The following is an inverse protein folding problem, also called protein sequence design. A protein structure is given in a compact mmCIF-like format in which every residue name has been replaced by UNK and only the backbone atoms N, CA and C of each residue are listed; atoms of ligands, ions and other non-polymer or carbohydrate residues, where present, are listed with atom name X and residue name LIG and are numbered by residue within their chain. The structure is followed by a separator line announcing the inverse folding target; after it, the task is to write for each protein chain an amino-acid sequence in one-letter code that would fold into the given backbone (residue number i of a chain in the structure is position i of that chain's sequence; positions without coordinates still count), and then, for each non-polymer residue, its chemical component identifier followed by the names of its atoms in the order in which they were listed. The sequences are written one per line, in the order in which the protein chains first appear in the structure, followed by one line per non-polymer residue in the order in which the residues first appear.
data_IF_447345895124
#
_entry.id   IF_447345895124
#
_cell.length_a   1.000
_cell.length_b   1.000
_cell.length_c   1.000
_cell.angle_alpha   90.00
_cell.angle_beta   90.00
_cell.angle_gamma   90.00
#
_symmetry.space_group_name_H-M   'P 1'
#
loop_
_entity.id
_entity.type
_entity.pdbx_description
1 polymer ?
#
# COMPACT_ATOMS: atom_id res chain seq x y z
N UNK A 1 -5.38 10.46 -7.06
CA UNK A 1 -4.11 10.92 -6.47
C UNK A 1 -2.91 10.62 -7.35
N UNK A 2 -2.26 11.74 -8.22
CA UNK A 2 -0.92 10.77 -9.10
C UNK A 2 0.50 10.71 -7.97
N UNK A 3 1.30 10.63 -8.68
CA UNK A 3 2.87 10.20 -7.43
C UNK A 3 3.27 11.64 -7.58
N UNK A 4 3.42 13.02 -7.96
CA UNK A 4 3.61 14.30 -8.20
C UNK A 4 2.78 14.90 -6.85
N UNK A 5 1.64 14.40 -6.83
CA UNK A 5 0.81 14.93 -5.96
C UNK A 5 0.95 14.41 -4.75
N UNK A 6 1.26 13.20 -4.28
CA UNK A 6 1.67 12.38 -3.20
C UNK A 6 2.88 12.76 -2.94
N UNK A 7 3.79 13.16 -3.75
CA UNK A 7 5.16 13.75 -3.39
C UNK A 7 5.10 15.03 -2.47
N UNK A 8 3.88 15.93 -3.07
CA UNK A 8 3.89 17.30 -2.78
C UNK A 8 3.68 17.23 -1.38
N UNK A 9 2.50 16.79 -1.24
CA UNK A 9 1.58 16.75 -0.07
C UNK A 9 3.01 15.87 1.30
N UNK A 10 3.71 14.94 0.54
CA UNK A 10 4.96 14.34 1.54
C UNK A 10 5.72 15.38 1.97
N UNK A 11 6.13 16.00 1.72
CA UNK A 11 7.12 17.49 1.58
C UNK A 11 6.45 17.92 2.66
N UNK A 12 5.38 17.93 2.67
CA UNK A 12 4.82 19.30 4.08
C UNK A 12 4.95 18.16 5.12
N UNK A 13 5.00 17.35 5.32
CA UNK A 13 5.12 16.18 6.84
C UNK A 13 7.02 16.83 7.32
N UNK A 14 7.35 17.77 7.25
CA UNK A 14 8.50 18.41 7.86
C UNK A 14 8.01 19.61 8.58
N UNK A 15 9.31 19.57 9.73
CA UNK A 15 8.83 20.95 10.61
C UNK A 15 8.96 22.28 9.93
N UNK A 16 9.48 22.81 9.37
CA UNK A 16 9.40 23.95 8.44
C UNK A 16 8.67 24.40 7.01
N UNK A 17 7.44 23.19 6.97
CA UNK A 17 6.87 23.26 5.61
C UNK A 17 5.21 22.54 6.26
N UNK A 18 5.01 22.19 6.95
CA UNK A 18 3.26 22.22 7.67
C UNK A 18 2.67 23.09 8.29
N UNK A 19 1.37 23.38 8.17
CA UNK A 19 0.45 24.18 8.84
C UNK A 19 -0.30 23.33 10.43
N UNK A 20 0.32 22.39 10.85
CA UNK A 20 -0.18 21.60 11.45
C UNK A 20 0.11 21.53 13.04
N UNK A 21 -1.22 22.59 13.70
CA UNK A 21 -0.90 22.86 14.80
C UNK A 21 -0.98 22.43 16.21
N UNK A 22 -1.88 21.10 16.17
CA UNK A 22 -1.66 19.97 17.07
C UNK A 22 -1.84 18.61 16.51
N UNK A 23 -1.37 17.95 17.21
CA UNK A 23 -1.65 15.96 17.05
C UNK A 23 -2.70 16.00 18.28
N UNK A 24 -3.64 15.08 17.47
CA UNK A 24 -4.31 14.39 18.14
C UNK A 24 -4.66 13.10 18.25
N UNK A 25 -5.20 12.47 19.03
CA UNK A 25 -5.01 11.04 19.05
C UNK A 25 -5.83 10.32 20.54
N UNK A 26 -5.72 9.03 20.11
CA UNK A 26 -6.28 7.94 21.18
C UNK A 26 -5.16 6.65 21.57
N UNK A 27 -5.41 6.71 22.84
CA UNK A 27 -4.28 5.18 22.72
C UNK A 27 -5.37 3.98 23.09
N UNK A 28 -4.96 3.15 22.68
CA UNK A 28 -6.40 1.58 22.78
C UNK A 28 -5.83 0.35 23.25
N UNK A 29 -6.17 -0.34 24.59
CA UNK A 29 -5.35 -1.45 24.65
C UNK A 29 -6.44 -2.60 23.63
N UNK A 30 -6.11 -3.97 24.13
CA UNK A 30 -6.44 -5.01 23.34
C UNK A 30 -7.61 -5.25 23.75
N UNK A 31 -8.43 -4.50 24.61
CA UNK A 31 -9.85 -4.62 25.30
C UNK A 31 -10.52 -3.72 24.26
N UNK A 32 -10.02 -3.16 23.14
CA UNK A 32 -10.53 -1.53 22.69
C UNK A 32 -11.46 -0.71 23.53
N UNK A 33 -10.67 -0.44 24.43
CA UNK A 33 -10.63 0.63 25.80
C UNK A 33 -9.86 2.11 25.35
N UNK A 34 -9.90 2.91 25.39
CA UNK A 34 -8.97 4.40 25.30
C UNK A 34 -8.80 4.14 26.60
N UNK A 35 -7.15 4.51 26.64
CA UNK A 35 -6.74 4.56 27.73
C UNK A 35 -6.16 5.55 28.81
N UNK A 36 -6.21 6.67 27.12
CA UNK A 36 -5.48 7.96 27.00
C UNK A 36 -5.51 8.30 25.72
N UNK A 37 -6.12 9.76 25.83
CA UNK A 37 -6.39 11.24 25.23
C UNK A 37 -4.94 11.75 24.28
N UNK A 38 -4.79 12.08 23.48
CA UNK A 38 -3.00 12.90 23.09
C UNK A 38 -3.75 14.08 22.53
N UNK A 39 -3.22 15.23 22.71
CA UNK A 39 -3.97 16.74 22.75
C UNK A 39 -2.37 16.94 22.70
N UNK A 40 -1.65 17.35 21.48
CA UNK A 40 -0.60 17.70 21.63
C UNK A 40 0.01 18.95 21.03
N UNK A 41 0.40 20.26 21.17
CA UNK A 41 0.57 21.09 20.53
C UNK A 41 2.12 21.10 19.66
N UNK A 42 2.16 20.99 18.32
CA UNK A 42 3.21 20.29 17.24
C UNK A 42 4.56 21.26 17.97
N UNK A 43 3.92 23.01 17.96
CA UNK A 43 5.23 24.08 18.27
C UNK A 43 5.15 24.16 19.49
N UNK A 44 4.55 23.24 20.41
CA UNK A 44 5.35 23.33 21.74
C UNK A 44 6.26 21.87 22.15
N UNK A 45 5.93 21.37 21.26
CA UNK A 45 7.28 19.87 21.37
C UNK A 45 8.52 20.25 20.98
N UNK A 46 9.21 19.54 21.47
CA UNK A 46 10.74 19.55 21.16
C UNK A 46 10.62 19.31 19.80
N UNK A 47 11.92 20.01 18.55
CA UNK A 47 11.63 19.29 17.61
C UNK A 47 11.96 17.79 17.04
N UNK A 48 13.06 16.99 17.78
CA UNK A 48 12.86 15.78 17.53
C UNK A 48 12.27 15.12 17.90
N UNK A 49 10.78 15.46 18.91
CA UNK A 49 9.86 14.90 19.16
C UNK A 49 8.73 15.07 17.96
N UNK A 50 8.62 16.22 17.70
CA UNK A 50 7.74 16.67 16.60
C UNK A 50 7.99 16.07 15.05
N UNK A 51 9.51 15.79 14.75
CA UNK A 51 9.69 15.23 13.84
C UNK A 51 9.48 13.15 13.69
N UNK A 52 9.48 12.84 14.95
CA UNK A 52 8.50 11.77 15.05
C UNK A 52 6.90 11.40 14.63
N UNK A 53 6.07 12.08 15.29
CA UNK A 53 5.42 12.23 15.09
C UNK A 53 5.04 12.62 13.51
N UNK A 54 5.20 13.88 12.93
CA UNK A 54 5.69 13.65 11.75
C UNK A 54 5.79 12.77 10.44
N UNK A 55 6.95 12.36 10.76
CA UNK A 55 7.34 10.55 10.45
C UNK A 55 6.20 10.03 10.43
N UNK A 56 5.80 9.42 11.52
CA UNK A 56 4.42 8.53 10.93
C UNK A 56 3.36 8.92 10.10
N UNK A 57 3.07 10.10 10.65
CA UNK A 57 2.14 10.85 9.66
C UNK A 57 2.21 10.16 8.34
N UNK A 58 3.88 10.90 7.95
CA UNK A 58 4.10 10.78 6.56
C UNK A 58 3.98 9.38 6.16
N UNK A 59 4.12 8.43 6.88
CA UNK A 59 3.76 7.50 6.36
C UNK A 59 2.45 6.63 5.86
N UNK A 60 1.36 7.76 5.90
CA UNK A 60 0.28 7.32 5.02
C UNK A 60 0.26 7.74 3.32
N UNK A 61 1.30 8.52 3.04
CA UNK A 61 1.72 8.82 1.69
C UNK A 61 2.80 7.92 1.34
N UNK A 62 3.01 7.03 2.08
CA UNK A 62 4.25 6.47 1.49
C UNK A 62 3.69 4.82 1.08
N UNK A 63 4.89 4.43 0.16
CA UNK A 63 4.22 3.00 -0.91
C UNK A 63 4.29 3.67 -2.13
N UNK A 64 3.79 2.61 -2.52
CA UNK A 64 3.32 1.79 -4.24
C UNK A 64 1.73 2.33 -4.33
N UNK A 65 1.35 2.82 -5.50
CA UNK A 65 0.26 3.06 -5.53
C UNK A 65 -0.39 1.98 -6.53
N UNK A 66 -1.62 1.87 -5.94
CA UNK A 66 -2.44 0.82 -6.51
C UNK A 66 -1.93 -0.77 -5.77
N UNK A 67 -1.28 -0.77 -4.05
CA UNK A 67 -0.23 -1.67 -4.12
C UNK A 67 -0.66 -1.45 -2.59
N UNK A 68 0.22 -0.02 -2.07
CA UNK A 68 0.38 0.25 -0.31
C UNK A 68 -0.99 1.23 -0.15
N UNK A 69 -1.00 2.32 -1.40
CA UNK A 69 -1.65 3.88 -1.63
C UNK A 69 -2.83 3.01 -2.13
N UNK A 70 -3.95 3.14 -1.86
CA UNK A 70 -5.44 2.82 -2.84
C UNK A 70 -6.41 4.11 -2.74
N UNK A 71 -6.80 4.19 -3.82
CA UNK A 71 -7.91 5.30 -3.83
C UNK A 71 -9.38 4.60 -3.62
N UNK A 72 -9.69 5.32 -2.36
CA UNK A 72 -11.18 4.76 -1.64
C UNK A 72 -12.38 5.93 -2.52
N UNK A 73 -12.97 5.39 -3.26
CA UNK A 73 -13.81 6.41 -4.33
C UNK A 73 -15.58 6.23 -3.60
N UNK A 74 -16.39 7.16 -3.35
CA UNK A 74 -17.43 7.50 -3.03
C UNK A 74 -18.20 8.04 -3.89
N UNK A 75 -19.22 7.53 -4.33
CA UNK A 75 -20.68 7.36 -4.93
C UNK A 75 -20.94 8.82 -4.90
N UNK A 76 -21.79 9.36 -5.39
CA UNK A 76 -22.40 10.72 -5.41
C UNK A 76 -23.38 10.56 -3.97
N UNK A 77 -24.19 9.59 -4.64
CA UNK A 77 -25.16 9.33 -2.87
C UNK A 77 -24.22 9.23 -1.65
N UNK A 78 -23.02 8.60 -1.49
CA UNK A 78 -22.26 8.51 -0.42
C UNK A 78 -21.58 9.70 0.20
N UNK A 79 -21.56 10.17 -0.58
CA UNK A 79 -20.99 12.36 -0.57
C UNK A 79 -21.82 12.63 0.17
N UNK A 80 -23.68 12.67 -0.33
CA UNK A 80 -24.55 13.33 -0.23
C UNK A 80 -25.25 12.87 1.63
N UNK A 81 -25.53 11.56 1.23
CA UNK A 81 -25.91 10.85 2.72
C UNK A 81 -25.17 10.10 3.62
N UNK A 82 -24.18 9.44 3.44
CA UNK A 82 -23.49 8.29 3.86
C UNK A 82 -23.12 9.67 5.45
N UNK A 83 -23.51 8.82 6.67
CA UNK A 83 -22.85 9.34 8.10
C UNK A 83 -21.43 9.31 8.28
N UNK A 84 -20.58 8.24 7.48
CA UNK A 84 -19.43 8.22 7.41
C UNK A 84 -18.54 9.05 7.24
N UNK A 85 -19.21 9.56 5.71
CA UNK A 85 -18.28 11.04 4.80
C UNK A 85 -18.63 12.12 5.38
N UNK A 86 -19.75 12.03 5.89
CA UNK A 86 -20.48 13.54 6.93
C UNK A 86 -19.59 13.48 7.96
N UNK A 87 -19.01 12.11 8.57
CA UNK A 87 -17.79 12.81 9.64
C UNK A 87 -16.83 12.98 8.89
N UNK A 88 -16.36 12.11 8.01
CA UNK A 88 -14.92 12.73 7.80
C UNK A 88 -14.64 14.37 7.50
N UNK A 89 -16.21 14.98 6.78
CA UNK A 89 -16.05 16.06 6.22
C UNK A 89 -16.02 16.39 7.83
N UNK A 90 -16.61 16.52 9.10
CA UNK A 90 -16.73 17.50 10.18
C UNK A 90 -15.60 17.27 10.66
N UNK A 91 -14.45 16.07 10.68
CA UNK A 91 -13.25 16.71 11.20
C UNK A 91 -12.69 17.04 10.40
N UNK A 92 -12.60 17.72 8.99
CA UNK A 92 -11.89 18.43 7.99
C UNK A 92 -12.31 19.64 8.43
N UNK A 93 -14.00 19.83 8.43
CA UNK A 93 -14.16 21.50 8.98
C UNK A 93 -14.14 21.90 9.71
N UNK A 94 -14.17 21.16 11.10
CA UNK A 94 -13.90 21.10 12.46
C UNK A 94 -11.95 21.69 12.27
N UNK A 95 -11.48 21.49 11.35
CA UNK A 95 -9.75 21.27 11.65
C UNK A 95 -9.62 20.77 12.80
N UNK A 96 -10.40 19.06 13.11
CA UNK A 96 -10.42 18.69 14.39
C UNK A 96 -10.15 19.51 15.78
N UNK A 97 -10.50 20.50 15.84
CA UNK A 97 -10.80 21.07 17.28
C UNK A 97 -12.34 20.96 17.70
N UNK A 98 -13.06 20.04 17.47
CA UNK A 98 -14.52 19.51 17.86
C UNK A 98 -13.95 18.13 18.77
N UNK A 99 -14.25 18.11 20.43
CA UNK A 99 -13.73 16.95 20.38
C UNK A 99 -15.04 15.91 20.45
N UNK A 100 -16.11 16.04 20.54
CA UNK A 100 -17.30 15.15 19.68
C UNK A 100 -17.14 14.59 18.56
N UNK A 101 -16.60 15.29 17.51
CA UNK A 101 -16.19 14.86 15.88
C UNK A 101 -15.38 13.84 16.29
N UNK A 102 -13.94 14.49 17.09
CA UNK A 102 -13.14 13.06 17.05
C UNK A 102 -13.22 12.24 17.91
N UNK A 103 -14.31 12.09 19.17
CA UNK A 103 -14.54 10.92 20.04
C UNK A 103 -15.57 10.18 18.53
N UNK A 104 -17.02 10.55 18.25
CA UNK A 104 -17.53 9.51 17.24
C UNK A 104 -16.20 9.13 16.29
N UNK A 105 -15.33 9.11 15.56
CA UNK A 105 -14.26 9.39 14.74
C UNK A 105 -13.76 7.89 15.07
N UNK A 106 -12.99 8.25 17.09
CA UNK A 106 -12.12 7.07 17.53
C UNK A 106 -13.22 5.98 17.72
N UNK A 107 -14.43 5.74 18.19
CA UNK A 107 -15.77 5.04 18.29
C UNK A 107 -15.33 4.00 17.19
N UNK A 108 -15.92 4.97 16.02
CA UNK A 108 -15.64 4.54 14.55
C UNK A 108 -14.10 3.52 14.45
N UNK A 109 -13.40 3.86 14.72
CA UNK A 109 -12.09 3.11 14.36
C UNK A 109 -11.75 2.27 15.58
N UNK A 110 -12.56 2.26 16.45
CA UNK A 110 -11.94 1.12 17.56
C UNK A 110 -13.33 0.25 17.13
N UNK A 111 -14.47 0.15 16.87
CA UNK A 111 -15.53 -0.52 16.48
C UNK A 111 -14.81 -1.52 15.13
N UNK A 112 -14.72 -0.87 14.14
CA UNK A 112 -13.93 -1.34 12.90
C UNK A 112 -12.12 -2.06 12.90
N UNK A 113 -12.14 -1.87 13.75
CA UNK A 113 -10.28 -2.29 13.88
C UNK A 113 -10.36 -3.55 14.80
N UNK A 114 -9.48 -4.54 14.36
CA UNK A 114 -8.65 -5.51 14.89
C UNK A 114 -7.29 -5.79 15.25
N UNK A 115 -6.70 -5.54 15.79
CA UNK A 115 -5.04 -5.00 15.54
C UNK A 115 -4.50 -6.40 16.64
N UNK A 116 -5.41 -7.84 16.46
CA UNK A 116 -4.64 -8.72 16.88
C UNK A 116 -4.72 -8.51 18.44
N UNK A 117 -3.68 -9.15 18.99
CA UNK A 117 -3.27 -9.02 20.60
C UNK A 117 -2.41 -7.69 20.57
N UNK A 118 -2.53 -6.33 19.97
CA UNK A 118 -1.55 -5.29 20.18
C UNK A 118 -2.61 -3.98 20.31
N UNK A 119 -1.89 -3.63 21.35
CA UNK A 119 -2.26 -2.13 21.74
C UNK A 119 -1.72 -1.46 20.69
N UNK A 120 -3.00 -0.16 20.47
CA UNK A 120 -2.26 0.85 19.41
C UNK A 120 -2.95 2.28 19.45
N UNK A 121 -2.00 3.15 19.21
CA UNK A 121 -2.31 4.55 18.77
C UNK A 121 -2.99 4.71 17.57
N UNK A 122 -3.91 5.35 17.20
CA UNK A 122 -4.66 6.07 16.50
C UNK A 122 -3.89 8.03 16.32
N UNK A 123 -3.85 8.55 15.66
CA UNK A 123 -2.98 9.63 15.58
C UNK A 123 -3.84 10.55 14.51
N UNK A 124 -4.00 11.69 14.61
CA UNK A 124 -4.84 12.55 13.69
C UNK A 124 -3.94 13.88 13.38
N UNK A 125 -3.97 14.29 12.55
CA UNK A 125 -3.47 16.05 12.60
C UNK A 125 -4.30 16.01 11.07
N UNK A 126 -4.52 17.60 11.07
CA UNK A 126 -5.52 18.48 10.46
C UNK A 126 -4.01 19.16 9.72
N UNK A 127 -3.77 19.85 8.15
CA UNK A 127 -2.91 20.44 7.60
C UNK A 127 -3.94 21.73 6.49
N UNK A 128 -3.46 22.72 6.51
CA UNK A 128 -3.57 23.51 5.22
C UNK A 128 -2.79 23.99 4.70
N UNK A 129 -2.59 23.18 3.51
CA UNK A 129 -1.81 23.66 2.14
C UNK A 129 -2.24 24.89 1.05
N UNK A 130 -1.34 25.66 1.40
CA UNK A 130 -1.94 26.83 0.23
C UNK A 130 -1.02 26.36 -0.68
N UNK A 131 -1.96 25.68 -1.75
CA UNK A 131 -1.19 25.78 -3.29
C UNK A 131 -0.79 26.40 -4.03
N UNK A 132 0.82 26.19 -4.73
CA UNK A 132 1.08 27.42 -5.48
C UNK A 132 0.37 27.41 -6.78
N UNK A 133 0.51 28.36 -6.89
CA UNK A 133 -0.24 28.98 -8.74
C UNK A 133 0.99 28.43 -9.98
N UNK A 134 0.23 27.12 -10.50
CA UNK A 134 1.09 27.22 -11.91
C UNK A 134 0.57 27.97 -12.94
N UNK A 135 0.83 28.64 -13.48
CA UNK A 135 0.88 29.37 -15.08
C UNK A 135 1.01 27.95 -16.02
N UNK A 136 0.05 28.02 -16.78
CA UNK A 136 0.44 27.47 -17.84
C UNK A 136 1.44 27.22 -18.97
N UNK A 137 2.34 28.03 -18.51
CA UNK A 137 3.97 28.27 -18.75
C UNK A 137 4.75 26.88 -18.54
N UNK A 138 4.27 26.61 -16.96
CA UNK A 138 5.01 26.03 -15.77
C UNK A 138 5.51 26.87 -15.31
N UNK A 139 5.99 28.24 -14.69
CA UNK A 139 5.96 28.98 -14.20
C UNK A 139 5.37 29.20 -12.91
N UNK A 140 6.12 28.37 -11.88
CA UNK A 140 5.40 28.61 -10.45
C UNK A 140 5.52 29.57 -9.81
N UNK A 141 4.06 30.13 -9.30
CA UNK A 141 4.18 31.49 -8.36
C UNK A 141 3.48 31.38 -7.20
N UNK A 142 5.12 31.47 -5.97
CA UNK A 142 4.65 31.09 -4.75
C UNK A 142 3.55 32.31 -4.11
N UNK A 143 3.55 33.21 -4.70
CA UNK A 143 3.22 34.27 -3.79
C UNK A 143 1.43 34.45 -4.20
N UNK A 144 0.81 33.98 -5.26
CA UNK A 144 -0.14 33.92 -5.65
C UNK A 144 -1.00 32.66 -5.66
N UNK A 145 -2.05 31.96 -4.30
CA UNK A 145 -2.59 30.96 -4.55
C UNK A 145 -4.03 31.22 -4.37
N UNK A 146 -5.15 30.70 -5.12
CA UNK A 146 -6.53 30.96 -5.16
C UNK A 146 -7.12 29.69 -4.44
N UNK A 147 -6.18 28.89 -3.64
CA UNK A 147 -6.80 27.93 -3.66
C UNK A 147 -6.43 27.33 -2.17
N UNK A 148 -6.62 27.03 -1.34
CA UNK A 148 -6.38 26.91 0.54
C UNK A 148 -6.66 25.36 0.17
N UNK A 149 -6.01 24.19 0.54
CA UNK A 149 -6.18 22.60 0.19
C UNK A 149 -6.18 22.45 2.00
N UNK A 150 -7.41 22.06 2.59
CA UNK A 150 -7.71 21.69 3.45
C UNK A 150 -7.61 20.21 3.76
N UNK A 151 -7.20 19.68 4.26
CA UNK A 151 -7.50 17.75 4.53
C UNK A 151 -6.75 17.17 6.21
N UNK A 152 -7.11 16.00 6.54
CA UNK A 152 -7.09 15.83 7.50
C UNK A 152 -5.81 13.99 7.61
N UNK A 153 -5.37 14.12 8.43
CA UNK A 153 -4.43 12.08 7.71
C UNK A 153 -4.20 11.85 9.24
N UNK A 154 -4.83 10.61 8.67
CA UNK A 154 -5.06 9.63 10.54
C UNK A 154 -3.78 8.71 9.94
N UNK A 155 -3.26 7.65 11.25
CA UNK A 155 -2.64 6.87 11.10
C UNK A 155 -2.96 5.90 11.97
N UNK A 156 -3.07 5.06 12.07
CA UNK A 156 -3.40 3.60 13.20
C UNK A 156 -1.60 3.00 13.28
N UNK A 157 -0.71 3.12 14.93
CA UNK A 157 0.08 2.75 14.70
C UNK A 157 0.05 1.67 16.00
N UNK A 158 0.64 0.17 16.07
CA UNK A 158 0.61 -0.67 16.86
C UNK A 158 2.10 -0.18 17.68
N UNK A 159 1.14 -0.55 19.47
CA UNK A 159 2.38 -0.35 20.39
C UNK A 159 2.86 -1.38 21.28
N UNK A 160 3.84 -1.74 21.04
CA UNK A 160 4.50 -3.10 21.21
C UNK A 160 5.73 -2.72 22.61
N UNK A 161 5.49 -3.87 23.49
CA UNK A 161 6.45 -3.81 24.88
C UNK A 161 8.28 -3.97 23.84
N UNK A 162 8.92 -2.66 24.29
CA UNK A 162 10.22 -2.45 23.81
C UNK A 162 10.67 -4.06 25.22
N UNK A 163 11.94 -4.24 24.75
CA UNK A 163 12.91 -5.28 24.99
C UNK A 163 13.37 -4.59 26.00
N UNK A 164 13.22 -5.27 26.97
CA UNK A 164 14.24 -4.75 28.18
C UNK A 164 15.91 -4.90 28.18
N UNK A 165 16.62 -4.11 28.09
CA UNK A 165 17.78 -3.73 28.06
C UNK A 165 18.45 -2.73 29.18
N UNK A 166 19.77 -3.56 29.00
CA UNK A 166 21.08 -2.71 29.88
C UNK A 166 21.21 -1.32 29.50
N UNK A 167 20.72 0.04 30.04
CA UNK A 167 21.41 1.14 29.48
C UNK A 167 22.39 1.62 30.21
N UNK A 168 23.13 2.25 29.72
CA UNK A 168 24.47 3.00 30.23
C UNK A 168 23.89 4.54 30.50
N UNK A 169 23.84 5.04 31.86
CA UNK A 169 22.99 6.07 32.20
C UNK A 169 24.21 7.41 32.34
N UNK A 170 24.93 8.34 31.79
CA UNK A 170 25.94 9.01 31.85
C UNK A 170 25.72 10.27 32.65
N UNK A 171 24.50 10.72 32.67
CA UNK A 171 24.32 11.60 34.38
C UNK A 171 24.73 10.87 35.60
N UNK A 172 24.90 9.39 35.83
CA UNK A 172 24.92 8.70 36.77
C UNK A 172 26.33 7.76 36.57
N UNK A 173 26.82 7.94 35.46
CA UNK A 173 27.68 6.50 34.91
C UNK A 173 27.62 5.49 35.84
N UNK A 174 26.58 5.02 35.31
CA UNK A 174 26.23 3.69 35.77
C UNK A 174 25.02 2.96 34.88
N UNK A 175 25.41 1.68 34.82
CA UNK A 175 24.55 0.72 33.89
C UNK A 175 23.25 0.58 34.61
N UNK A 176 21.92 0.90 34.51
CA UNK A 176 20.75 0.13 35.16
C UNK A 176 19.81 -0.44 34.00
N UNK A 177 19.16 -1.14 34.07
CA UNK A 177 17.80 -1.80 33.18
C UNK A 177 17.12 -0.67 32.91
N UNK A 178 16.69 -0.74 31.63
CA UNK A 178 15.96 0.03 30.60
C UNK A 178 14.78 -0.58 31.15
N UNK A 179 13.60 0.06 31.20
CA UNK A 179 12.69 -0.56 31.74
C UNK A 179 11.38 -1.16 30.79
N UNK A 180 10.74 -1.91 30.40
CA UNK A 180 9.76 -2.47 29.38
C UNK A 180 9.01 -0.81 28.94
N UNK A 181 9.84 0.08 28.27
CA UNK A 181 8.81 0.79 27.34
C UNK A 181 8.04 0.36 26.52
N UNK A 182 6.28 1.14 26.40
CA UNK A 182 5.70 0.56 25.10
C UNK A 182 6.15 1.56 23.88
N UNK A 183 6.60 0.83 23.34
CA UNK A 183 7.23 1.44 21.74
C UNK A 183 6.29 2.01 20.55
N UNK A 184 5.79 3.08 20.04
CA UNK A 184 5.43 2.97 19.29
C UNK A 184 5.60 2.60 17.77
N UNK A 185 5.38 1.68 17.30
CA UNK A 185 5.80 1.30 16.00
C UNK A 185 5.12 1.84 14.54
N UNK A 186 5.52 1.50 13.51
CA UNK A 186 5.16 2.10 12.23
C UNK A 186 3.82 1.23 11.80
N UNK A 187 3.34 2.87 11.63
CA UNK A 187 1.80 2.24 10.97
C UNK A 187 1.57 1.08 10.06
N UNK A 188 0.29 1.06 10.56
CA UNK A 188 0.27 -0.15 9.96
C UNK A 188 -1.13 0.02 8.91
N UNK A 189 -1.81 0.71 9.16
CA UNK A 189 -2.82 1.69 8.33
C UNK A 189 -2.84 2.86 8.26
N UNK A 190 -3.78 3.68 7.63
CA UNK A 190 -3.83 6.00 7.58
C UNK A 190 -4.58 5.87 6.08
N UNK A 191 -4.80 6.90 6.28
CA UNK A 191 -5.75 7.78 5.15
C UNK A 191 -5.25 9.40 5.39
N UNK A 192 -5.22 9.76 3.68
CA UNK A 192 -5.49 10.60 4.38
C UNK A 192 -6.90 11.51 3.04
N UNK A 193 -7.42 12.81 3.66
CA UNK A 193 -9.13 12.95 3.24
C UNK A 193 -9.15 14.39 3.50
N UNK A 194 -9.67 14.82 2.22
CA UNK A 194 -9.96 14.30 0.94
C UNK A 194 -8.51 14.27 0.16
N UNK A 195 -9.05 13.54 -0.99
CA UNK A 195 -7.81 13.36 -2.08
C UNK A 195 -7.18 14.42 -2.40
N UNK A 196 -6.06 14.82 -2.78
CA UNK A 196 -5.61 15.95 -3.41
C UNK A 196 -5.37 15.86 -5.08
N UNK A 197 -6.09 15.77 -5.64
CA UNK A 197 -6.29 15.35 -6.94
C UNK A 197 -6.57 16.65 -7.76
N UNK A 198 -5.96 16.52 -9.13
CA UNK A 198 -5.95 18.12 -9.88
C UNK A 198 -5.64 19.22 -9.38
N UNK A 199 -4.83 19.13 -8.18
CA UNK A 199 -4.03 20.22 -7.08
C UNK A 199 -5.61 21.13 -6.80
N UNK A 200 -6.44 20.36 -6.53
CA UNK A 200 -7.80 20.55 -5.54
C UNK A 200 -8.60 19.65 -4.76
N UNK A 201 -9.28 19.71 -3.44
CA UNK A 201 -9.57 18.61 -2.71
C UNK A 201 -10.49 18.16 -3.62
N UNK A 202 -10.52 16.88 -3.30
CA UNK A 202 -11.44 15.48 -4.16
C UNK A 202 -12.14 14.97 -2.97
N UNK A 203 -12.93 15.85 -2.58
CA UNK A 203 -13.85 14.75 -1.55
C UNK A 203 -14.78 13.64 -1.69
N UNK A 204 -14.49 13.08 -3.18
CA UNK A 204 -15.34 11.69 -3.94
C UNK A 204 -14.15 10.76 -3.74
N UNK A 205 -13.18 10.90 -3.20
CA UNK A 205 -11.98 10.17 -2.87
C UNK A 205 -10.99 10.46 -1.82
N UNK A 206 -10.46 9.22 -0.94
CA UNK A 206 -9.68 9.14 0.33
C UNK A 206 -8.44 7.88 -0.59
N UNK A 207 -7.41 8.73 -0.26
CA UNK A 207 -6.05 7.81 0.03
C UNK A 207 -5.77 7.06 0.83
N UNK A 208 -6.16 5.60 0.95
CA UNK A 208 -5.96 5.06 2.19
C UNK A 208 -4.09 3.96 2.08
N UNK A 209 -4.02 4.20 2.81
CA UNK A 209 -2.61 3.20 3.14
C UNK A 209 -2.59 2.30 3.82
N UNK A 210 -1.77 1.22 3.39
CA UNK A 210 -1.59 -0.37 4.35
C UNK A 210 -0.13 -0.09 4.02
N UNK A 211 0.49 -1.00 5.24
CA UNK A 211 2.05 -1.21 5.35
C UNK A 211 2.00 -2.72 4.52
N UNK A 212 1.30 -3.39 5.04
CA UNK A 212 1.02 -4.76 4.02
C UNK A 212 0.06 -5.07 2.57
N UNK A 213 0.32 -5.07 1.80
CA UNK A 213 -0.69 -5.17 0.37
C UNK A 213 -1.32 -5.94 0.61
N UNK A 214 -0.88 -7.38 1.44
CA UNK A 214 -1.96 -8.08 1.36
C UNK A 214 -2.62 -8.62 2.50
N UNK A 215 -2.84 -7.34 3.32
CA UNK A 215 -4.13 -7.05 4.42
C UNK A 215 -4.28 -5.98 4.53
N UNK A 216 -5.81 -5.50 3.76
CA UNK A 216 -5.88 -3.75 3.58
C UNK A 216 -7.14 -3.63 4.92
N UNK A 217 -7.29 -4.15 5.77
CA UNK A 217 -8.24 -4.23 6.57
C UNK A 217 -9.40 -4.05 6.12
N UNK A 218 -10.07 -4.98 5.67
CA UNK A 218 -11.51 -4.39 5.34
C UNK A 218 -12.50 -4.07 5.71
N UNK A 219 -12.41 -4.87 7.30
CA UNK A 219 -13.16 -4.07 8.30
C UNK A 219 -13.17 -2.32 8.73
N UNK A 220 -11.87 -2.23 8.25
CA UNK A 220 -12.09 -0.55 8.61
C UNK A 220 -12.24 0.65 7.42
N UNK A 221 -11.76 -0.37 6.27
CA UNK A 221 -12.49 0.44 5.00
C UNK A 221 -14.67 0.30 5.11
N UNK A 222 -14.74 -0.79 5.35
CA UNK A 222 -16.20 -0.94 5.53
C UNK A 222 -16.74 0.04 6.93
N UNK A 223 -16.31 0.07 7.96
CA UNK A 223 -16.57 0.71 8.81
C UNK A 223 -16.34 2.08 9.14
N UNK A 224 -15.30 2.55 8.32
CA UNK A 224 -14.71 4.03 8.59
C UNK A 224 -15.18 4.93 6.71
N UNK A 225 -15.38 4.23 6.03
CA UNK A 225 -15.37 4.84 4.23
C UNK A 225 -16.80 4.18 4.36
N UNK A 226 -17.48 3.40 4.70
CA UNK A 226 -18.71 2.86 4.58
C UNK A 226 -18.65 2.69 2.93
N UNK A 227 -17.50 1.99 2.09
CA UNK A 227 -17.56 1.50 0.63
C UNK A 227 -16.98 -0.28 0.44
N UNK A 228 -17.47 -0.62 -0.64
CA UNK A 228 -17.32 -1.86 -0.74
C UNK A 228 -15.93 -1.54 -0.72
N UNK A 229 -14.74 -2.93 0.27
CA UNK A 229 -13.28 -3.01 0.14
C UNK A 229 -12.95 -3.13 -1.21
N UNK A 230 -11.55 -2.63 -1.85
CA UNK A 230 -11.06 -2.94 -3.26
C UNK A 230 -10.56 -4.52 -2.64
N UNK A 231 -10.41 -5.34 -4.05
CA UNK A 231 -9.32 -6.07 -3.25
C UNK A 231 -7.94 -6.12 -3.00
N UNK A 232 -7.51 -6.76 -2.27
CA UNK A 232 -6.08 -6.56 -1.83
C UNK A 232 -4.53 -7.22 -2.88
N UNK A 233 -3.84 -6.62 -3.00
CA UNK A 233 -2.81 -7.61 -3.56
C UNK A 233 -3.18 -8.80 -3.71
N UNK A 234 -2.75 -9.75 -2.44
CA UNK A 234 -3.11 -11.33 -2.65
C UNK A 234 -4.46 -11.76 -3.27
N UNK A 235 -5.17 -10.81 -3.14
CA UNK A 235 -6.62 -11.60 -3.63
C UNK A 235 -6.72 -11.05 -5.49
N UNK A 236 -6.04 -10.06 -6.03
CA UNK A 236 -5.94 -9.99 -7.37
C UNK A 236 -5.15 -10.81 -8.30
N UNK A 237 -3.70 -11.19 -7.05
CA UNK A 237 -2.91 -12.51 -7.92
C UNK A 237 -3.74 -13.69 -7.62
N UNK A 238 -4.41 -14.29 -6.73
CA UNK A 238 -5.46 -15.32 -6.61
C UNK A 238 -5.88 -15.27 -7.66
N UNK A 239 -7.29 -14.27 -7.89
CA UNK A 239 -8.07 -14.45 -9.16
C UNK A 239 -7.46 -14.29 -10.03
N UNK A 240 -6.79 -13.72 -10.47
CA UNK A 240 -5.18 -13.39 -11.64
C UNK A 240 -5.11 -15.26 -12.00
N UNK A 241 -4.04 -15.66 -11.00
CA UNK A 241 -3.92 -17.31 -11.08
C UNK A 241 -5.25 -18.02 -11.51
N UNK A 242 -6.69 -18.05 -10.56
CA UNK A 242 -7.27 -18.80 -10.88
C UNK A 242 -8.34 -18.40 -12.65
N UNK A 243 -8.05 -17.26 -12.99
CA UNK A 243 -8.92 -16.75 -14.46
C UNK A 243 -7.35 -17.24 -15.40
N UNK A 244 -6.10 -17.17 -15.49
CA UNK A 244 -5.57 -18.23 -15.89
C UNK A 244 -5.20 -19.69 -16.19
N UNK A 245 -6.26 -20.59 -14.89
CA UNK A 245 -5.91 -21.70 -15.12
C UNK A 245 -7.16 -22.29 -15.87
N UNK A 246 -8.19 -21.87 -15.34
CA UNK A 246 -9.52 -21.60 -15.63
C UNK A 246 -9.72 -21.45 -17.64
N UNK A 247 -9.37 -20.44 -17.78
CA UNK A 247 -9.03 -20.20 -19.24
C UNK A 247 -8.17 -20.72 -20.37
N UNK A 248 -6.96 -21.15 -20.07
CA UNK A 248 -6.02 -21.46 -20.55
C UNK A 248 -5.16 -23.21 -20.81
N UNK A 249 -6.20 -23.83 -19.08
CA UNK A 249 -5.77 -25.39 -19.10
C UNK A 249 -4.17 -25.57 -19.31
N UNK A 250 -4.21 -26.38 -20.47
CA UNK A 250 -3.01 -26.78 -20.94
C UNK A 250 -2.21 -26.25 -21.42
N UNK A 251 -2.40 -24.63 -22.34
CA UNK A 251 -1.72 -23.76 -22.55
C UNK A 251 -1.13 -22.57 -21.85
N UNK A 252 -1.58 -22.76 -20.56
CA UNK A 252 -0.88 -22.36 -19.72
C UNK A 252 0.76 -23.12 -19.46
N UNK A 253 1.95 -23.07 -20.01
CA UNK A 253 2.90 -23.84 -19.94
C UNK A 253 3.97 -22.76 -19.21
N UNK A 254 5.25 -23.37 -19.04
CA UNK A 254 5.95 -22.79 -18.47
C UNK A 254 6.72 -21.82 -19.04
N UNK A 255 6.72 -21.54 -20.43
CA UNK A 255 7.24 -20.52 -21.45
C UNK A 255 6.09 -19.64 -21.55
N UNK A 256 5.21 -19.60 -21.14
CA UNK A 256 4.33 -18.56 -21.14
C UNK A 256 4.36 -17.79 -19.49
N UNK A 257 4.17 -18.46 -18.64
CA UNK A 257 4.24 -17.99 -16.82
C UNK A 257 6.02 -17.34 -17.25
N UNK A 258 6.74 -17.36 -18.21
CA UNK A 258 8.09 -16.67 -18.48
C UNK A 258 7.93 -14.69 -18.35
N UNK A 259 7.13 -15.67 -20.13
CA UNK A 259 6.90 -14.39 -20.73
C UNK A 259 6.32 -13.42 -20.29
N UNK A 260 5.02 -13.85 -19.29
CA UNK A 260 4.30 -13.05 -18.81
C UNK A 260 5.44 -12.39 -17.11
N UNK A 261 5.65 -13.02 -16.60
CA UNK A 261 6.50 -12.71 -15.70
C UNK A 261 7.98 -11.60 -16.63
N UNK A 262 8.50 -11.79 -17.70
CA UNK A 262 9.21 -11.07 -18.21
C UNK A 262 8.62 -9.45 -18.65
N UNK A 263 7.39 -9.94 -19.28
CA UNK A 263 6.39 -8.42 -19.92
C UNK A 263 5.93 -7.87 -18.20
N UNK A 264 5.43 -8.40 -17.34
CA UNK A 264 5.35 -7.53 -16.20
C UNK A 264 6.31 -6.91 -15.62
N UNK A 265 7.44 -7.78 -15.13
CA UNK A 265 8.93 -6.73 -15.14
C UNK A 265 9.41 -5.50 -15.72
N UNK A 266 9.35 -6.17 -16.92
CA UNK A 266 9.60 -5.14 -18.21
C UNK A 266 9.01 -3.42 -17.82
N UNK A 267 7.99 -3.79 -18.21
CA UNK A 267 6.90 -2.57 -17.68
C UNK A 267 6.91 -1.86 -16.73
N UNK A 268 7.42 -2.71 -15.23
CA UNK A 268 7.75 -2.21 -14.24
C UNK A 268 8.70 -1.21 -14.22
N UNK A 269 10.00 -1.61 -15.10
CA UNK A 269 10.96 -1.16 -14.90
C UNK A 269 10.82 0.19 -16.17
N UNK A 270 10.48 -0.07 -17.16
CA UNK A 270 9.94 1.09 -18.07
C UNK A 270 9.39 2.15 -17.46
N UNK A 271 8.25 1.76 -16.46
CA UNK A 271 7.73 3.20 -15.85
C UNK A 271 8.65 3.68 -14.66
N UNK A 272 9.33 3.01 -14.13
CA UNK A 272 10.32 3.34 -13.23
C UNK A 272 11.55 4.52 -13.61
N UNK A 273 12.02 4.08 -14.94
CA UNK A 273 12.80 4.75 -15.60
C UNK A 273 12.09 5.89 -16.48
N UNK A 274 10.99 6.08 -17.14
CA UNK A 274 9.99 7.28 -17.74
C UNK A 274 9.98 8.29 -16.52
N UNK A 275 9.76 7.78 -15.79
CA UNK A 275 9.61 8.99 -14.62
C UNK A 275 7.84 9.61 -14.90
N UNK A 276 7.10 8.31 -15.34
CA UNK A 276 5.53 8.98 -15.40
C UNK A 276 4.80 8.92 -14.67
N UNK A 277 4.14 10.41 -13.70
CA UNK A 277 3.85 10.63 -12.75
C UNK A 277 2.00 9.90 -12.65
N UNK A 278 1.56 9.31 -13.81
CA UNK A 278 0.82 8.10 -13.45
C UNK A 278 0.80 6.61 -12.78
N UNK A 279 -0.08 6.09 -12.10
CA UNK A 279 0.36 5.05 -11.58
C UNK A 279 0.78 3.78 -12.84
N UNK A 280 1.39 3.06 -13.17
CA UNK A 280 1.91 1.91 -13.37
C UNK A 280 0.18 0.98 -13.31
N UNK A 281 -0.56 1.07 -14.79
CA UNK A 281 -1.62 -0.12 -14.53
C UNK A 281 -1.65 -0.65 -16.12
N UNK A 282 -2.15 -1.83 -15.94
CA UNK A 282 -2.23 -2.85 -16.86
C UNK A 282 -3.90 -3.37 -17.60
N UNK A 283 -4.20 -3.39 -18.92
CA UNK A 283 -5.58 -3.82 -19.17
C UNK A 283 -5.48 -4.88 -19.21
N UNK A 284 -7.41 -5.63 -19.65
CA UNK A 284 -7.81 -7.21 -20.32
C UNK A 284 -6.66 -6.86 -21.20
N UNK A 285 -6.61 -5.96 -22.59
CA UNK A 285 -6.03 -6.12 -23.41
C UNK A 285 -4.58 -5.87 -24.02
N UNK A 286 -3.60 -5.34 -22.77
CA UNK A 286 -2.17 -5.29 -22.29
C UNK A 286 -2.47 -7.36 -22.41
N UNK A 287 -2.96 -7.32 -21.29
CA UNK A 287 -2.75 -9.47 -20.93
C UNK A 287 -2.95 -9.88 -22.02
N UNK A 288 -4.11 -9.99 -23.03
CA UNK A 288 -4.23 -10.65 -24.22
C UNK A 288 -3.56 -10.32 -25.18
N UNK A 289 -3.05 -9.28 -25.87
CA UNK A 289 -1.63 -8.94 -26.54
C UNK A 289 -0.86 -10.18 -26.58
N UNK A 290 0.02 -9.92 -24.37
CA UNK A 290 0.53 -10.81 -24.53
C UNK A 290 0.55 -12.49 -24.59
N UNK A 291 -0.59 -12.81 -24.62
CA UNK A 291 -1.19 -14.00 -24.47
C UNK A 291 -0.96 -14.76 -26.14
N UNK A 292 -1.68 -13.89 -26.87
CA UNK A 292 -1.20 -13.94 -28.17
C UNK A 292 0.03 -13.95 -28.95
N UNK A 293 1.13 -13.12 -28.45
CA UNK A 293 2.40 -13.27 -28.87
C UNK A 293 3.52 -14.46 -28.21
N UNK A 294 2.41 -15.11 -27.39
CA UNK A 294 2.80 -16.17 -26.57
C UNK A 294 2.20 -17.31 -27.29
N UNK A 295 1.61 -17.52 -28.50
CA UNK A 295 0.59 -18.34 -29.27
C UNK A 295 -0.52 -19.19 -28.57
N UNK A 296 -0.86 -18.85 -27.65
CA UNK A 296 -1.89 -19.20 -26.83
C UNK A 296 -3.20 -19.10 -27.95
N UNK A 297 -3.75 -20.21 -27.77
CA UNK A 297 -5.33 -19.94 -28.95
C UNK A 297 -6.32 -18.96 -28.71
N UNK A 298 -6.27 -18.75 -29.85
CA UNK A 298 -7.54 -17.30 -29.96
C UNK A 298 -9.25 -17.72 -28.97
N UNK A 299 -9.56 -18.53 -28.87
CA UNK A 299 -10.77 -18.53 -27.95
C UNK A 299 -10.45 -18.89 -26.82
N UNK A 300 -8.84 -19.29 -26.19
CA UNK A 300 -8.51 -19.26 -24.54
C UNK A 300 -8.10 -17.80 -24.96
N UNK A 301 -7.73 -17.15 -25.39
CA UNK A 301 -7.39 -15.77 -25.27
C UNK A 301 -9.17 -14.82 -24.57
N UNK A 302 -10.35 -15.17 -25.40
CA UNK A 302 -10.90 -15.00 -25.87
C UNK A 302 -11.86 -15.40 -24.16
N UNK A 303 -11.67 -16.45 -23.57
CA UNK A 303 -12.34 -16.47 -22.17
C UNK A 303 -11.88 -16.47 -21.67
N UNK A 304 -10.32 -15.82 -21.61
CA UNK A 304 -9.70 -14.91 -20.33
C UNK A 304 -10.28 -13.71 -19.97
N UNK A 305 -10.32 -13.05 -21.53
CA UNK A 305 -10.78 -11.65 -21.56
C UNK A 305 -12.09 -11.65 -20.78
N UNK A 306 -12.67 -12.38 -21.32
CA UNK A 306 -14.23 -12.41 -20.34
C UNK A 306 -14.32 -12.93 -18.76
N UNK A 307 -13.37 -13.86 -18.66
CA UNK A 307 -13.56 -14.04 -17.29
C UNK A 307 -12.64 -12.84 -16.10
N UNK A 308 -11.44 -12.33 -16.89
CA UNK A 308 -11.32 -10.94 -16.57
C UNK A 308 -11.93 -9.59 -16.06
N UNK A 309 -13.21 -9.30 -17.17
CA UNK A 309 -13.80 -8.67 -17.52
C UNK A 309 -14.66 -9.26 -16.50
N UNK A 310 -15.39 -9.88 -15.68
CA UNK A 310 -16.43 -10.42 -15.12
C UNK A 310 -15.44 -10.61 -13.12
N UNK A 311 -14.52 -10.62 -13.51
CA UNK A 311 -13.76 -10.60 -12.11
C UNK A 311 -12.96 -9.15 -11.86
N UNK A 312 -12.65 -8.75 -12.45
CA UNK A 312 -12.21 -7.26 -12.17
C UNK A 312 -12.79 -5.93 -12.53
N UNK A 313 -13.81 -5.98 -13.68
CA UNK A 313 -14.78 -4.97 -14.59
C UNK A 313 -13.77 -4.97 -15.87
N UNK A 314 -14.71 -4.72 -16.75
CA UNK A 314 -14.54 -4.45 -18.52
C UNK A 314 -13.42 -3.38 -18.53
N UNK A 315 -13.60 -2.55 -17.58
CA UNK A 315 -12.18 -1.09 -17.76
C UNK A 315 -11.82 -1.33 -17.00
N UNK A 316 -11.11 -2.46 -15.92
CA UNK A 316 -10.69 -2.17 -14.85
C UNK A 316 -8.67 -2.19 -15.48
N UNK A 317 -8.31 -1.16 -14.71
CA UNK A 317 -6.50 -1.19 -15.32
C UNK A 317 -6.07 -1.57 -13.62
N UNK A 318 -5.62 -2.49 -13.50
CA UNK A 318 -4.62 -3.43 -12.65
C UNK A 318 -3.25 -2.76 -12.42
N UNK A 319 -2.68 -2.95 -12.06
CA UNK A 319 -1.06 -2.68 -11.29
C UNK A 319 -0.67 -4.02 -11.54
N UNK A 320 0.15 -4.55 -12.79
CA UNK A 320 0.51 -5.64 -12.77
C UNK A 320 1.70 -6.01 -11.76
N UNK A 321 2.02 -5.41 -10.75
CA UNK A 321 2.84 -6.45 -10.09
C UNK A 321 2.28 -7.07 -8.38
N UNK A 322 0.65 -6.53 -8.42
CA UNK A 322 -0.07 -7.14 -7.42
C UNK A 322 -0.81 -8.47 -8.92
N UNK A 323 -0.49 -8.70 -9.79
CA UNK A 323 -0.88 -9.87 -10.73
C UNK A 323 -0.27 -10.96 -10.94
N UNK A 324 1.17 -10.54 -11.05
CA UNK A 324 2.39 -11.44 -10.80
C UNK A 324 3.36 -10.82 -10.25
N UNK A 325 4.43 -11.46 -9.32
CA UNK A 325 5.33 -11.63 -8.83
C UNK A 325 6.34 -11.24 -9.33
N UNK A 326 7.15 -9.91 -9.40
CA UNK A 326 8.27 -9.43 -10.03
C UNK A 326 9.43 -9.57 -9.42
N UNK A 327 9.43 -9.77 -8.36
CA UNK A 327 10.93 -10.24 -7.01
C UNK A 327 11.89 -11.54 -8.02
N UNK A 328 11.81 -12.89 -7.89
CA UNK A 328 12.70 -14.03 -8.45
C UNK A 328 11.40 -14.53 -9.16
N UNK A 329 12.38 -15.43 -10.22
CA UNK A 329 10.96 -16.33 -10.96
C UNK A 329 10.93 -17.83 -9.88
N UNK A 330 10.05 -18.16 -9.49
CA UNK A 330 9.90 -19.46 -8.92
C UNK A 330 9.25 -20.14 -9.05
N UNK A 331 9.83 -21.19 -9.25
CA UNK A 331 8.51 -23.00 -9.41
C UNK A 331 8.83 -23.78 -8.49
N UNK A 332 7.52 -23.95 -7.88
CA UNK A 332 7.35 -25.34 -6.83
C UNK A 332 6.70 -26.34 -7.82
N UNK A 333 7.18 -27.14 -7.55
CA UNK A 333 7.20 -28.78 -7.31
C UNK A 333 6.51 -29.34 -7.00
N UNK A 334 5.70 -30.57 -6.94
CA UNK A 334 5.61 -31.67 -5.94
C UNK A 334 4.57 -31.18 -4.33
N UNK A 335 3.55 -30.58 -4.80
CA UNK A 335 3.00 -29.76 -3.63
C UNK A 335 3.93 -29.43 -2.24
N UNK A 336 4.77 -28.37 -2.66
CA UNK A 336 6.16 -27.83 -2.17
C UNK A 336 7.10 -28.81 -1.85
N UNK A 337 7.40 -29.63 -2.06
CA UNK A 337 8.67 -30.77 -2.25
C UNK A 337 9.37 -30.48 -2.79
N UNK A 338 9.48 -29.81 -3.37
CA UNK A 338 10.86 -28.58 -4.51
C UNK A 338 10.36 -26.92 -4.92
N UNK A 339 11.51 -26.28 -4.25
CA UNK A 339 11.38 -25.13 -4.71
C UNK A 339 12.47 -24.58 -5.62
N UNK A 340 12.47 -23.85 -6.36
CA UNK A 340 13.24 -23.41 -7.36
C UNK A 340 13.20 -21.87 -7.62
N UNK A 341 14.47 -21.23 -6.82
CA UNK A 341 14.31 -20.20 -7.16
C UNK A 341 15.47 -19.26 -8.35
N UNK A 342 15.03 -18.96 -9.08
CA UNK A 342 15.86 -18.08 -10.62
C UNK A 342 16.38 -16.60 -10.06
N UNK A 343 17.41 -16.39 -10.06
CA UNK A 343 18.16 -15.00 -10.68
C UNK A 343 17.51 -14.63 -12.28
N UNK A 344 17.12 -13.42 -12.40
CA UNK A 344 16.39 -12.66 -13.47
C UNK A 344 17.16 -13.31 -14.59
N UNK A 345 18.45 -13.76 -14.61
CA UNK A 345 19.23 -13.79 -15.92
C UNK A 345 19.91 -15.00 -16.36
N UNK A 346 18.99 -15.79 -15.36
CA UNK A 346 18.90 -17.41 -16.00
C UNK A 346 18.20 -17.97 -16.02
N UNK A 347 16.68 -17.52 -16.32
CA UNK A 347 15.46 -17.84 -16.48
C UNK A 347 15.09 -19.03 -17.70
N UNK A 348 16.04 -18.50 -18.59
CA UNK A 348 16.49 -19.50 -20.25
C UNK A 348 17.32 -20.39 -19.96
N UNK A 349 17.85 -20.66 -19.01
CA UNK A 349 18.44 -22.04 -18.69
C UNK A 349 17.42 -23.27 -17.89
N UNK A 350 16.82 -23.01 -17.82
CA UNK A 350 15.66 -24.10 -17.08
C UNK A 350 14.91 -24.89 -18.60
N UNK A 351 15.26 -26.12 -19.16
CA UNK A 351 14.37 -26.68 -19.59
C UNK A 351 13.52 -27.89 -19.40
N UNK A 352 12.10 -28.14 -20.13
CA UNK A 352 11.34 -28.95 -19.40
C UNK A 352 11.43 -30.38 -20.43
N UNK A 353 11.84 -31.63 -19.94
CA UNK A 353 11.81 -32.50 -21.30
C UNK A 353 11.19 -33.78 -20.18
N UNK A 354 10.52 -34.92 -20.85
CA UNK A 354 10.32 -35.88 -20.39
C UNK A 354 10.88 -37.31 -20.79
N UNK A 355 11.06 -38.33 -19.36
CA UNK A 355 11.63 -39.14 -19.50
C UNK A 355 11.05 -40.15 -18.97
N UNK A 356 10.81 -41.25 -19.56
CA UNK A 356 9.60 -43.00 -19.07
C UNK A 356 8.59 -42.05 -19.15
N UNK A 357 8.01 -40.99 -19.56
CA UNK A 357 6.32 -40.85 -19.25
C UNK A 357 6.36 -39.96 -18.19
N UNK A 358 7.24 -39.35 -17.75
CA UNK A 358 7.48 -38.26 -16.38
C UNK A 358 7.89 -37.04 -16.93
N UNK A 359 7.70 -35.50 -16.61
CA UNK A 359 7.64 -34.67 -16.78
C UNK A 359 8.85 -33.84 -15.71
N UNK A 360 10.22 -33.48 -16.15
CA UNK A 360 11.26 -33.12 -15.41
C UNK A 360 11.77 -31.58 -16.11
N UNK A 361 12.09 -31.08 -15.07
CA UNK A 361 12.92 -29.50 -15.05
C UNK A 361 14.63 -29.95 -15.17
N UNK A 362 14.91 -29.57 -16.01
CA UNK A 362 16.21 -29.72 -16.31
C UNK A 362 16.80 -28.48 -16.05
N UNK A 363 17.96 -28.49 -14.69
CA UNK A 363 18.99 -27.56 -14.21
C UNK A 363 20.09 -27.59 -14.40
N UNK A 364 21.10 -27.14 -15.08
CA UNK A 364 22.47 -27.21 -15.53
C UNK A 364 22.98 -27.16 -14.44
N UNK A 365 24.00 -28.28 -13.69
CA UNK A 365 24.65 -28.36 -12.58
C UNK A 365 26.06 -28.47 -12.70
N UNK A 366 26.86 -26.94 -13.41
CA UNK A 366 28.13 -26.75 -13.35
C UNK A 366 27.89 -25.87 -12.52
N UNK A 367 29.11 -25.92 -11.56
CA UNK A 367 29.07 -25.23 -9.99
C UNK A 367 27.80 -25.53 -9.15
N UNK A 368 27.64 -26.84 -9.21
CA UNK A 368 26.47 -27.00 -7.72
C UNK A 368 27.28 -26.86 -6.33
N UNK A 369 26.27 -26.58 -5.16
CA UNK A 369 26.57 -26.43 -4.12
C UNK A 369 25.31 -26.93 -3.34
N UNK A 370 25.33 -28.08 -2.08
CA UNK A 370 24.61 -28.27 -1.52
C UNK A 370 24.60 -27.92 0.19
N UNK A 371 23.80 -27.04 0.58
CA UNK A 371 24.12 -26.43 2.08
C UNK A 371 25.61 -25.27 2.15
N UNK A 372 25.82 -24.92 0.54
CA UNK A 372 27.12 -24.67 0.82
C UNK A 372 28.56 -25.20 0.97
N UNK A 373 28.47 -26.51 0.47
CA UNK A 373 29.26 -27.58 -0.01
C UNK A 373 29.42 -27.49 -1.46
N UNK A 374 30.62 -27.74 -1.74
CA UNK A 374 30.44 -27.99 -3.53
C UNK A 374 30.59 -29.38 -3.83
N UNK A 375 29.51 -29.65 -5.39
CA UNK A 375 29.10 -30.93 -4.64
C UNK A 375 29.42 -31.33 -6.72
N UNK A 376 29.84 -32.33 -6.90
CA UNK A 376 29.95 -32.85 -8.21
C UNK A 376 28.58 -33.48 -8.94
N UNK A 377 28.13 -33.01 -9.60
CA UNK A 377 27.21 -33.73 -10.01
C UNK A 377 27.17 -34.61 -11.56
#
# INVERSE_FOLDING_TARGET
MNKKEISELRRRFSPDKNSIGHIYGCYVNTKKEIIAYLDESLAAMPPEEAEKYLGLLKKALSGTQGKNLIDIVFSTQQVADSPEHKLLMSLRESELKDPAVRQAFYDKVIESLDMDDSNYLVLLAHDAYDVPFKAKDGLTFDQVSDTMFHYVVCCVCPVKEGKAALGFYSAQNEFHSYGTNQIVGQPELGFVFPAFDDRAANIYNALFYTRKPDQIHQEFIDGVFRVEPPMSAAEQRETFETILSESLGDACTLQLARNLYEWVRDKVEEHKESREEEPLAVTAADLTAVLLDSQVPEAQVQAFAARFAESFGASAAMNPANLINTGKFELEAGDGAAKVSLAHEQGGRIETTEIDGRKYLLIPAEGLYANGLPVQA
#
